data_IF_805199925345
#
_entry.id   IF_805199925345
#
_cell.length_a   1.000
_cell.length_b   1.000
_cell.length_c   1.000
_cell.angle_alpha   90.00
_cell.angle_beta   90.00
_cell.angle_gamma   90.00
#
_symmetry.space_group_name_H-M   'P 1'
#
loop_
_entity.id
_entity.type
_entity.pdbx_description
1 polymer ?
#
# COMPACT_ATOMS: atom_id res chain seq x y z
N UNK A 1 15.08 2.22 -6.42
CA UNK A 1 13.31 2.92 -6.62
C UNK A 1 12.76 2.78 -7.30
N UNK A 2 12.12 1.95 -7.99
CA UNK A 2 11.31 1.67 -8.87
C UNK A 2 9.90 2.45 -9.23
N UNK A 3 9.83 2.93 -10.51
CA UNK A 3 8.31 3.82 -10.78
C UNK A 3 7.40 3.42 -11.83
N UNK A 4 6.48 3.12 -10.03
CA UNK A 4 4.88 2.10 -10.85
C UNK A 4 4.53 2.84 -11.97
N UNK A 5 4.07 1.79 -12.92
CA UNK A 5 3.25 2.39 -14.43
C UNK A 5 2.05 2.66 -14.08
N UNK A 6 1.51 2.32 -13.00
CA UNK A 6 0.01 2.51 -12.73
C UNK A 6 0.10 3.74 -11.93
N UNK A 7 0.25 3.73 -11.13
CA UNK A 7 0.16 5.37 -10.20
C UNK A 7 1.47 5.97 -10.00
N UNK A 8 2.31 5.91 -10.74
CA UNK A 8 3.61 6.92 -10.84
C UNK A 8 4.65 7.09 -9.74
N UNK A 9 3.92 6.52 -8.58
CA UNK A 9 4.96 6.16 -7.21
C UNK A 9 6.15 5.58 -7.30
N UNK A 10 7.43 6.19 -6.63
CA UNK A 10 8.34 5.58 -6.51
C UNK A 10 7.91 3.94 -5.33
N UNK A 11 9.04 3.05 -6.13
CA UNK A 11 8.87 1.89 -5.05
C UNK A 11 9.84 0.99 -4.62
N UNK A 12 10.26 1.05 -3.10
CA UNK A 12 11.44 -0.66 -3.09
C UNK A 12 10.95 -1.48 -3.94
N UNK A 13 12.77 -2.01 -4.13
CA UNK A 13 12.53 -3.58 -4.98
C UNK A 13 11.50 -4.90 -4.40
N UNK A 14 11.69 -4.78 -3.30
CA UNK A 14 10.97 -5.38 -2.31
C UNK A 14 9.02 -5.07 -2.29
N UNK A 15 8.86 -4.32 -2.58
CA UNK A 15 7.65 -3.73 -3.12
C UNK A 15 6.88 -3.46 -4.36
N UNK A 16 7.49 -4.05 -5.80
CA UNK A 16 7.81 -4.61 -6.59
C UNK A 16 7.11 -6.08 -7.00
N UNK A 17 5.68 -6.09 -7.47
CA UNK A 17 5.01 -7.22 -7.79
C UNK A 17 5.39 -7.69 -8.87
N UNK A 18 5.28 -6.78 -10.27
CA UNK A 18 5.65 -6.93 -11.27
C UNK A 18 7.06 -6.49 -12.30
N UNK A 19 8.76 -6.62 -11.95
CA UNK A 19 9.62 -6.10 -12.51
C UNK A 19 9.61 -5.60 -13.92
N UNK A 20 9.72 -4.19 -14.56
CA UNK A 20 9.56 -4.06 -15.64
C UNK A 20 11.22 -3.49 -16.07
N UNK A 21 11.52 -2.82 -17.51
CA UNK A 21 12.52 -2.65 -17.97
C UNK A 21 12.72 -0.55 -17.36
N UNK A 22 14.04 -0.58 -17.09
CA UNK A 22 14.36 1.47 -17.03
C UNK A 22 14.07 1.66 -15.79
N UNK A 23 14.10 0.75 -14.58
CA UNK A 23 13.42 1.03 -13.26
C UNK A 23 11.98 1.50 -12.99
N UNK A 24 11.06 0.92 -14.27
CA UNK A 24 10.04 0.69 -13.80
C UNK A 24 9.44 -0.43 -13.61
N UNK A 25 7.73 -0.56 -13.06
CA UNK A 25 7.45 -2.13 -12.72
C UNK A 25 5.76 -1.63 -12.11
N UNK A 26 5.24 -2.45 -11.57
CA UNK A 26 4.15 -2.36 -10.70
C UNK A 26 4.79 -2.85 -9.41
N UNK A 27 3.95 -1.72 -8.48
CA UNK A 27 3.98 -1.99 -7.39
C UNK A 27 2.65 -3.13 -6.53
N UNK A 28 3.10 -3.43 -5.23
CA UNK A 28 2.30 -4.44 -4.57
C UNK A 28 0.86 -3.60 -4.63
N UNK A 29 0.64 -2.55 -4.18
CA UNK A 29 -0.45 -2.03 -3.85
C UNK A 29 -1.42 -1.86 -5.47
N UNK A 30 -0.76 -1.34 -6.17
CA UNK A 30 -1.48 -1.43 -8.03
C UNK A 30 -1.67 -2.34 -7.91
N UNK A 31 -0.66 -3.79 -7.89
CA UNK A 31 -0.87 -4.99 -8.44
C UNK A 31 -2.02 -5.69 -7.88
N UNK A 32 -2.37 -5.91 -6.44
CA UNK A 32 -3.18 -6.04 -5.65
C UNK A 32 -4.76 -5.74 -5.94
N UNK A 33 -4.87 -4.46 -5.90
CA UNK A 33 -5.78 -4.11 -6.98
C UNK A 33 -6.64 -3.92 -8.17
N UNK A 34 -5.15 -4.49 -9.12
CA UNK A 34 -5.68 -4.16 -10.47
C UNK A 34 -5.78 -6.26 -10.57
N UNK A 35 -5.45 -7.07 -9.51
CA UNK A 35 -5.89 -8.52 -9.64
C UNK A 35 -7.05 -8.93 -8.49
N UNK A 36 -7.42 -7.97 -8.09
CA UNK A 36 -8.90 -7.80 -7.34
C UNK A 36 -8.03 -8.77 -5.91
N UNK A 37 -7.01 -8.98 -6.03
CA UNK A 37 -6.29 -9.73 -4.58
C UNK A 37 -6.61 -8.52 -3.43
N UNK A 38 -6.93 -7.32 -3.33
CA UNK A 38 -7.16 -6.37 -2.21
C UNK A 38 -7.95 -6.94 -1.13
N UNK A 39 -8.05 -7.34 -0.06
CA UNK A 39 -9.16 -7.24 0.75
C UNK A 39 -9.96 -6.31 1.36
N UNK A 40 -11.25 -6.05 1.42
CA UNK A 40 -11.38 -4.61 2.11
C UNK A 40 -11.65 -5.44 3.88
N UNK A 41 -11.16 -3.82 4.46
CA UNK A 41 -10.85 -4.19 5.57
C UNK A 41 -12.51 -3.94 6.27
N UNK A 42 -12.90 -5.11 6.65
CA UNK A 42 -14.38 -5.29 7.76
C UNK A 42 -14.53 -3.94 8.62
N UNK A 43 -15.99 -3.13 8.67
CA UNK A 43 -15.89 -2.26 9.30
C UNK A 43 -15.88 -1.90 10.84
N UNK A 44 -15.50 -3.09 11.65
CA UNK A 44 -15.31 -3.21 13.03
C UNK A 44 -14.01 -3.10 13.14
N UNK A 45 -13.18 -4.10 12.22
CA UNK A 45 -11.92 -3.63 12.57
C UNK A 45 -11.16 -2.40 11.66
N UNK A 46 -11.56 -1.73 10.78
CA UNK A 46 -11.61 -0.62 10.78
C UNK A 46 -11.19 0.69 11.77
N UNK A 47 -12.91 0.59 12.50
CA UNK A 47 -12.86 1.09 13.63
C UNK A 47 -11.49 1.40 14.67
N UNK A 48 -11.90 -0.16 14.90
CA UNK A 48 -10.76 -0.15 16.25
C UNK A 48 -9.35 -0.04 15.51
N UNK A 49 -9.02 -0.05 14.35
CA UNK A 49 -7.41 1.17 13.72
C UNK A 49 -7.67 1.93 14.08
N UNK A 50 -8.36 3.06 13.80
CA UNK A 50 -8.98 4.40 13.75
C UNK A 50 -9.16 4.37 15.26
N UNK A 51 -9.44 3.93 16.36
CA UNK A 51 -9.49 4.12 17.73
C UNK A 51 -8.09 4.26 18.53
N UNK A 52 -7.58 3.14 17.93
CA UNK A 52 -6.09 2.99 18.39
C UNK A 52 -4.87 4.04 17.93
N UNK A 53 -5.20 4.42 16.25
CA UNK A 53 -4.14 5.30 15.88
C UNK A 53 -4.66 6.90 16.30
N UNK A 54 -5.67 7.01 16.78
CA UNK A 54 -6.19 8.55 17.57
C UNK A 54 -5.26 8.14 18.89
N UNK A 55 -5.08 7.02 19.88
CA UNK A 55 -4.79 6.73 21.44
C UNK A 55 -3.43 7.42 21.18
N UNK A 56 -2.73 6.57 20.12
CA UNK A 56 -1.27 6.45 19.80
C UNK A 56 -0.44 8.56 19.53
N UNK A 57 -1.33 8.99 18.49
CA UNK A 57 -0.85 10.25 18.24
C UNK A 57 -1.35 10.78 19.25
N UNK A 58 -2.17 10.70 20.59
CA UNK A 58 -2.77 11.92 21.76
C UNK A 58 -1.55 11.52 22.88
N UNK A 59 -1.21 10.00 22.53
CA UNK A 59 0.87 9.88 23.48
C UNK A 59 1.86 10.48 22.83
N UNK A 60 2.32 10.70 21.99
CA UNK A 60 3.33 11.07 21.08
C UNK A 60 3.16 12.71 21.16
N UNK A 61 2.19 13.45 21.92
CA UNK A 61 2.19 15.17 21.79
C UNK A 61 1.89 15.41 23.46
#
# INVERSE_FOLDING_TARGET
MITCTICRFEAELDDVAVPGPLGRGICLRCFARETGSEKRMPRALRQELTDLLATLESQAA
#
